data_IF_333783078368
#
_entry.id   IF_333783078368
#
_cell.length_a   1.000
_cell.length_b   1.000
_cell.length_c   1.000
_cell.angle_alpha   90.00
_cell.angle_beta   90.00
_cell.angle_gamma   90.00
#
_symmetry.space_group_name_H-M   'P 1'
#
loop_
_entity.id
_entity.type
_entity.pdbx_description
1 polymer ?
#
# COMPACT_ATOMS: atom_id res chain seq x y z
N UNK A 1 12.20 43.11 -32.22
CA UNK A 1 11.04 43.11 -33.15
C UNK A 1 10.18 41.83 -33.12
N UNK A 2 8.66 42.10 -32.91
CA UNK A 2 7.58 40.76 -32.63
C UNK A 2 6.43 42.27 -32.01
N UNK A 3 5.78 43.19 -33.27
CA UNK A 3 4.50 42.78 -33.34
C UNK A 3 2.90 42.62 -31.99
N UNK A 4 2.59 43.94 -31.93
CA UNK A 4 1.26 43.69 -31.09
C UNK A 4 0.12 43.35 -31.91
N UNK A 5 -0.84 42.65 -31.55
CA UNK A 5 -1.98 42.17 -31.83
C UNK A 5 -2.97 42.60 -30.40
N UNK A 6 -3.59 43.84 -30.91
CA UNK A 6 -5.16 44.29 -30.40
C UNK A 6 -6.18 43.10 -30.83
N UNK A 7 -7.05 42.96 -30.05
CA UNK A 7 -8.14 41.96 -30.16
C UNK A 7 -9.40 42.46 -28.73
N UNK A 8 -10.13 43.01 -29.60
CA UNK A 8 -11.73 43.65 -28.81
C UNK A 8 -12.53 42.61 -29.29
N UNK A 9 -13.42 41.86 -28.30
CA UNK A 9 -14.36 41.06 -28.57
C UNK A 9 -15.09 40.72 -27.16
N UNK A 10 -16.03 41.50 -27.30
CA UNK A 10 -17.14 41.13 -26.39
C UNK A 10 -17.08 41.52 -25.15
N UNK A 11 -17.83 41.63 -24.29
CA UNK A 11 -17.95 41.98 -22.96
C UNK A 11 -19.58 40.88 -22.82
N UNK A 12 -19.63 39.54 -22.33
CA UNK A 12 -20.32 38.69 -22.05
C UNK A 12 -20.65 38.93 -20.56
N UNK A 13 -21.43 39.34 -19.53
CA UNK A 13 -21.25 39.62 -18.26
C UNK A 13 -21.82 38.41 -17.47
N UNK A 14 -21.61 38.05 -16.84
CA UNK A 14 -22.56 36.84 -16.35
C UNK A 14 -22.12 36.21 -14.77
N UNK A 15 -22.39 37.12 -13.69
CA UNK A 15 -22.47 36.80 -12.49
C UNK A 15 -20.94 36.26 -11.59
N UNK A 16 -20.75 37.19 -10.84
CA UNK A 16 -20.03 36.89 -10.08
C UNK A 16 -20.76 36.31 -8.97
N UNK A 17 -20.53 35.28 -8.07
CA UNK A 17 -20.15 35.15 -6.46
C UNK A 17 -18.95 34.20 -6.46
N UNK A 18 -18.06 34.56 -6.00
CA UNK A 18 -16.78 34.46 -6.10
C UNK A 18 -17.05 33.75 -3.99
N UNK A 19 -16.99 32.23 -4.01
CA UNK A 19 -16.20 31.99 -2.94
C UNK A 19 -14.83 30.87 -3.32
N UNK A 20 -13.73 31.41 -2.93
CA UNK A 20 -12.42 30.77 -3.45
C UNK A 20 -12.80 29.04 -2.53
N UNK A 21 -12.61 28.40 -2.89
CA UNK A 21 -11.66 26.92 -2.44
C UNK A 21 -10.34 27.12 -2.81
N UNK A 22 -9.56 27.67 -2.46
CA UNK A 22 -7.89 27.44 -2.76
C UNK A 22 -7.76 25.81 -2.91
N UNK A 23 -8.28 24.84 -3.46
CA UNK A 23 -7.79 23.45 -3.08
C UNK A 23 -6.26 23.98 -3.05
N UNK A 24 -5.96 23.13 -2.12
CA UNK A 24 -4.72 22.82 -1.85
C UNK A 24 -3.89 23.00 -2.96
N UNK A 25 -2.68 23.55 -3.70
CA UNK A 25 -1.90 23.08 -4.67
C UNK A 25 -0.80 22.52 -3.65
N UNK A 26 -1.23 21.25 -4.03
CA UNK A 26 -0.38 19.81 -3.93
C UNK A 26 0.12 19.73 -5.11
N UNK A 27 1.62 20.34 -5.39
CA UNK A 27 2.37 20.24 -6.38
C UNK A 27 2.42 18.71 -7.22
N UNK A 28 1.55 18.35 -8.32
CA UNK A 28 1.20 17.19 -8.64
C UNK A 28 2.53 17.05 -9.06
N UNK A 29 3.41 15.92 -8.97
CA UNK A 29 4.57 15.52 -9.27
C UNK A 29 4.86 15.46 -10.62
N UNK A 30 3.50 14.41 -11.18
CA UNK A 30 2.95 13.77 -12.43
C UNK A 30 1.96 14.78 -13.09
N UNK A 31 2.09 14.47 -14.21
CA UNK A 31 1.29 15.32 -15.07
C UNK A 31 0.60 14.46 -15.44
N UNK A 32 -1.31 14.59 -15.45
CA UNK A 32 -2.18 13.67 -15.54
C UNK A 32 -2.21 12.60 -16.64
N UNK A 33 -1.25 12.70 -17.24
CA UNK A 33 -1.19 11.53 -18.34
C UNK A 33 -0.47 10.44 -17.81
N UNK A 34 0.75 10.67 -17.30
CA UNK A 34 1.91 10.12 -16.24
C UNK A 34 1.19 9.49 -14.95
N UNK A 35 0.55 10.07 -14.60
CA UNK A 35 -0.56 9.64 -13.18
C UNK A 35 -1.59 8.92 -14.33
N UNK A 36 -2.65 8.60 -15.22
CA UNK A 36 -3.16 7.75 -15.66
C UNK A 36 -2.54 6.54 -15.52
N UNK A 37 -1.12 6.25 -16.49
CA UNK A 37 -0.11 4.86 -16.34
C UNK A 37 -0.14 4.71 -15.29
N UNK A 38 0.82 5.63 -14.83
CA UNK A 38 0.94 4.72 -13.43
C UNK A 38 -0.01 4.02 -12.53
N UNK A 39 -1.41 4.68 -12.91
CA UNK A 39 -2.58 4.41 -12.20
C UNK A 39 -2.92 3.40 -12.78
N UNK A 40 -2.64 2.67 -14.35
CA UNK A 40 -2.62 1.43 -15.10
C UNK A 40 -1.99 0.33 -14.67
N UNK A 41 -0.65 1.13 -14.64
CA UNK A 41 0.16 -0.20 -14.68
C UNK A 41 0.58 -0.81 -12.71
N UNK A 42 0.03 0.24 -12.13
CA UNK A 42 -0.11 -0.28 -10.35
C UNK A 42 -1.24 -0.62 -10.06
N UNK A 43 -2.43 -0.77 -10.86
CA UNK A 43 -3.53 -0.80 -10.38
C UNK A 43 -3.98 -2.11 -9.83
N UNK A 44 -4.66 -1.72 -8.47
CA UNK A 44 -5.18 -3.46 -7.38
C UNK A 44 -6.34 -3.79 -8.27
N UNK A 45 -6.27 -5.01 -8.63
CA UNK A 45 -6.88 -5.91 -8.87
C UNK A 45 -7.45 -6.54 -7.40
N UNK A 46 -8.22 -5.56 -6.62
CA UNK A 46 -9.22 -5.79 -5.85
C UNK A 46 -11.19 -5.58 -5.49
N UNK A 47 -12.14 -6.46 -5.01
CA UNK A 47 -13.18 -5.93 -4.93
C UNK A 47 -13.76 -4.98 -3.90
N UNK A 48 -12.72 -4.82 -3.21
CA UNK A 48 -13.26 -3.91 -1.83
C UNK A 48 -12.94 -2.03 -2.65
N UNK A 49 -13.91 -1.52 -3.09
CA UNK A 49 -14.34 -0.19 -3.50
C UNK A 49 -13.50 0.75 -2.96
N UNK A 50 -13.43 0.88 -1.54
CA UNK A 50 -13.00 1.61 -0.63
C UNK A 50 -11.29 2.02 -0.92
N UNK A 51 -11.20 0.62 -1.27
CA UNK A 51 -9.01 0.96 -1.71
C UNK A 51 -9.15 1.52 -3.08
N UNK A 52 -10.05 0.84 -3.84
CA UNK A 52 -10.19 1.08 -4.92
C UNK A 52 -10.35 3.09 -5.38
N UNK A 53 -11.28 3.53 -4.64
CA UNK A 53 -11.33 5.53 -4.35
C UNK A 53 -10.01 5.66 -3.61
N UNK A 54 -9.52 4.93 -2.67
CA UNK A 54 -9.30 5.73 -1.76
C UNK A 54 -7.64 5.50 -1.65
N UNK A 55 -6.52 4.49 -2.28
CA UNK A 55 -5.93 3.68 -2.33
C UNK A 55 -5.40 3.40 -3.43
N UNK A 56 -5.69 4.61 -4.24
CA UNK A 56 -5.15 3.84 -6.07
C UNK A 56 -3.54 3.57 -6.17
N UNK A 57 -2.47 3.90 -4.76
CA UNK A 57 -0.91 3.60 -5.29
C UNK A 57 -0.37 2.91 -4.94
N UNK A 58 -1.11 1.61 -4.00
CA UNK A 58 -0.77 0.60 -3.58
C UNK A 58 -0.98 -0.13 -4.57
N UNK A 59 -0.19 -1.68 -4.73
CA UNK A 59 -0.42 -2.56 -5.34
C UNK A 59 -0.05 -4.28 -4.67
N UNK A 60 -1.45 -4.81 -4.71
CA UNK A 60 -1.06 -6.25 -4.44
C UNK A 60 0.32 -6.89 -4.42
N UNK A 61 0.68 -7.25 -3.52
CA UNK A 61 1.61 -8.45 -3.45
C UNK A 61 1.21 -9.43 -3.74
N UNK A 62 1.77 -10.57 -4.89
CA UNK A 62 1.22 -11.75 -5.35
C UNK A 62 1.88 -12.66 -4.77
N UNK A 63 3.55 -12.34 -5.13
CA UNK A 63 4.96 -13.08 -4.85
C UNK A 63 5.90 -12.73 -3.69
N UNK A 64 6.63 -13.66 -3.24
CA UNK A 64 7.89 -13.20 -1.78
C UNK A 64 8.37 -12.25 -2.35
N UNK A 65 9.49 -11.59 -1.92
CA UNK A 65 10.51 -10.86 -2.16
C UNK A 65 11.92 -11.23 -2.48
N UNK A 66 11.92 -11.25 -3.96
CA UNK A 66 12.60 -11.69 -4.78
C UNK A 66 13.99 -10.51 -4.97
N UNK A 67 14.05 -9.49 -4.63
CA UNK A 67 14.76 -8.16 -5.05
C UNK A 67 14.82 -7.08 -3.57
N UNK A 68 15.71 -6.16 -3.22
CA UNK A 68 15.57 -5.30 -2.15
C UNK A 68 15.35 -4.12 -3.08
N UNK A 69 13.91 -3.35 -2.66
CA UNK A 69 13.76 -2.34 -3.79
C UNK A 69 13.24 -0.86 -3.13
N UNK A 70 13.65 -0.42 -1.17
CA UNK A 70 13.42 0.42 -0.94
C UNK A 70 12.21 0.35 -0.31
N UNK A 71 10.69 -0.54 -1.32
CA UNK A 71 9.64 -0.03 -0.88
C UNK A 71 9.20 -0.50 0.41
N UNK A 72 8.19 0.45 0.92
CA UNK A 72 7.04 0.48 1.87
C UNK A 72 5.55 -0.69 1.78
N UNK A 73 5.52 -1.54 2.52
CA UNK A 73 5.09 -2.98 2.04
C UNK A 73 3.80 -2.45 3.62
N UNK A 74 2.92 -3.11 3.34
CA UNK A 74 2.18 -3.21 4.41
C UNK A 74 1.16 -4.39 4.54
N UNK A 75 1.04 -5.25 5.64
CA UNK A 75 0.84 -6.63 5.79
C UNK A 75 -0.47 -6.58 6.64
N UNK A 76 -1.22 -7.14 6.29
CA UNK A 76 -2.45 -7.41 7.06
C UNK A 76 -2.47 -9.20 7.65
N UNK A 77 -2.14 -8.73 8.98
CA UNK A 77 -1.99 -9.97 9.47
C UNK A 77 -3.06 -10.37 10.77
N UNK A 78 -2.21 -11.59 11.53
CA UNK A 78 -2.77 -12.08 12.75
C UNK A 78 -1.90 -12.89 13.70
N UNK A 79 -2.29 -13.23 14.90
CA UNK A 79 -1.39 -14.07 15.67
C UNK A 79 -2.48 -15.60 15.16
N UNK A 80 -3.41 -15.94 15.86
CA UNK A 80 -4.36 -17.02 15.54
C UNK A 80 -5.60 -16.71 15.47
N UNK A 81 -6.66 -17.84 15.21
CA UNK A 81 -7.70 -17.14 14.96
C UNK A 81 -8.75 -16.12 15.82
N UNK A 82 -8.07 -16.61 17.09
CA UNK A 82 -8.68 -15.50 17.98
C UNK A 82 -8.24 -14.15 18.03
N UNK A 83 -7.23 -13.92 17.49
CA UNK A 83 -6.50 -12.83 17.43
C UNK A 83 -7.23 -11.65 16.55
N UNK A 84 -7.62 -10.65 16.64
CA UNK A 84 -8.18 -9.59 15.36
C UNK A 84 -6.59 -9.11 14.25
N UNK A 85 -7.55 -9.06 13.64
CA UNK A 85 -6.53 -8.41 12.29
C UNK A 85 -6.20 -7.52 12.16
N UNK A 86 -4.56 -6.94 12.00
CA UNK A 86 -3.86 -5.82 12.42
C UNK A 86 -3.12 -5.52 11.09
N UNK A 87 -2.79 -4.21 10.60
CA UNK A 87 -1.89 -3.92 9.73
C UNK A 87 -0.59 -3.13 10.73
N UNK A 88 0.41 -3.41 9.77
CA UNK A 88 1.72 -3.19 9.92
C UNK A 88 2.59 -2.84 8.76
N UNK A 89 3.10 -1.67 9.15
CA UNK A 89 4.61 -1.23 7.68
C UNK A 89 5.70 -1.58 7.90
N UNK A 90 6.48 -2.15 7.12
CA UNK A 90 8.29 -2.40 6.74
C UNK A 90 8.49 -1.72 5.47
N UNK A 91 9.66 -1.25 5.86
CA UNK A 91 10.98 -1.24 4.69
C UNK A 91 11.51 -2.20 3.86
N UNK A 92 11.50 -2.57 2.94
CA UNK A 92 12.24 -3.44 1.88
C UNK A 92 13.31 -2.89 1.72
N UNK A 93 14.47 -2.15 2.72
CA UNK A 93 15.27 -1.59 2.45
C UNK A 93 16.89 -2.84 2.83
N UNK A 94 16.55 -3.83 2.91
CA UNK A 94 17.81 -5.02 3.24
C UNK A 94 17.61 -6.45 3.00
N UNK A 95 18.41 -6.93 2.80
CA UNK A 95 17.93 -8.68 2.74
C UNK A 95 18.73 -8.84 4.25
N UNK A 96 17.85 -8.20 5.47
CA UNK A 96 18.62 -8.80 6.59
C UNK A 96 17.07 -9.11 7.17
N UNK A 97 17.11 -10.53 8.36
CA UNK A 97 15.68 -11.09 9.30
C UNK A 97 15.63 -9.59 9.61
N UNK A 98 14.08 -9.59 9.45
CA UNK A 98 13.22 -8.25 10.18
C UNK A 98 12.43 -8.75 11.28
N UNK A 99 12.55 -8.26 12.27
CA UNK A 99 10.90 -8.72 13.24
C UNK A 99 10.09 -7.35 13.16
N UNK A 100 9.17 -7.67 12.18
CA UNK A 100 8.48 -6.28 11.91
C UNK A 100 7.63 -6.25 12.89
N UNK A 101 7.19 -7.24 13.78
CA UNK A 101 5.80 -7.03 14.90
C UNK A 101 6.09 -8.04 15.93
N UNK A 102 4.93 -8.05 16.98
CA UNK A 102 3.96 -9.14 17.34
C UNK A 102 2.84 -8.89 18.33
N UNK A 103 1.87 -9.88 18.06
CA UNK A 103 0.91 -10.02 18.88
C UNK A 103 0.98 -11.20 19.64
N UNK A 104 0.66 -10.85 21.13
CA UNK A 104 0.66 -12.28 22.12
C UNK A 104 2.00 -12.82 22.00
N UNK A 105 1.90 -14.67 21.71
CA UNK A 105 2.94 -15.28 21.41
C UNK A 105 3.30 -15.36 20.27
N UNK A 106 2.87 -14.67 18.84
CA UNK A 106 3.16 -14.48 17.85
C UNK A 106 3.97 -13.63 16.98
N UNK A 107 4.99 -13.81 16.48
CA UNK A 107 5.62 -12.94 15.62
C UNK A 107 5.56 -12.65 14.23
N UNK A 108 5.40 -11.46 13.64
CA UNK A 108 6.24 -11.36 12.18
C UNK A 108 7.18 -11.02 11.90
N UNK A 109 7.79 -11.76 11.03
CA UNK A 109 9.38 -11.78 10.37
C UNK A 109 9.05 -11.63 9.23
N UNK A 110 10.51 -11.11 8.45
CA UNK A 110 10.50 -11.25 7.26
C UNK A 110 12.18 -11.56 7.26
N UNK A 111 12.44 -12.55 6.55
CA UNK A 111 13.50 -13.62 6.53
C UNK A 111 13.68 -14.50 5.00
N UNK A 112 14.90 -14.91 5.15
CA UNK A 112 15.72 -15.69 3.93
C UNK A 112 15.07 -17.30 4.34
N UNK A 113 13.92 -17.73 3.08
CA UNK A 113 13.67 -18.80 3.62
C UNK A 113 14.92 -20.38 2.48
N UNK A 114 15.54 -20.96 3.09
CA UNK A 114 16.29 -21.80 2.06
C UNK A 114 15.71 -23.25 2.74
N UNK A 115 14.65 -24.33 1.86
CA UNK A 115 13.96 -25.03 2.07
C UNK A 115 14.17 -25.80 0.65
N UNK A 116 14.25 -27.03 0.26
CA UNK A 116 14.74 -27.60 -0.96
C UNK A 116 14.12 -27.32 -2.33
N UNK A 117 13.19 -26.28 -2.09
CA UNK A 117 12.55 -25.58 -3.45
C UNK A 117 12.19 -24.24 -3.27
N UNK A 118 12.29 -24.01 -2.00
CA UNK A 118 12.37 -22.40 -1.66
C UNK A 118 13.64 -21.40 -1.18
N UNK A 119 14.25 -20.74 -2.01
CA UNK A 119 15.08 -20.20 -2.06
C UNK A 119 14.69 -18.27 -2.27
N UNK A 120 14.00 -17.84 -1.25
CA UNK A 120 13.66 -16.60 -1.26
C UNK A 120 13.20 -15.64 0.48
N UNK A 121 13.18 -14.13 0.06
CA UNK A 121 12.51 -13.56 1.03
C UNK A 121 11.36 -13.89 1.34
N UNK A 122 10.77 -14.27 2.31
CA UNK A 122 9.13 -14.15 2.91
C UNK A 122 9.11 -14.16 3.93
N UNK A 123 7.81 -13.76 4.27
CA UNK A 123 7.19 -13.06 5.37
C UNK A 123 6.45 -14.52 6.17
N UNK A 124 6.86 -14.49 7.79
CA UNK A 124 6.35 -15.69 8.28
C UNK A 124 5.88 -15.07 9.40
N UNK A 125 4.51 -15.96 10.16
CA UNK A 125 4.18 -16.01 11.59
C UNK A 125 4.40 -16.99 12.02
N UNK A 126 5.33 -16.92 13.42
CA UNK A 126 5.91 -17.35 14.46
C UNK A 126 5.47 -17.53 15.51
N UNK A 127 4.93 -18.78 16.03
CA UNK A 127 4.47 -18.65 17.10
C UNK A 127 5.84 -19.26 18.08
N UNK A 128 5.63 -18.73 19.17
CA UNK A 128 6.88 -18.72 20.37
C UNK A 128 7.05 -19.96 20.79
N UNK A 129 5.54 -20.46 21.50
CA UNK A 129 5.39 -21.60 21.95
C UNK A 129 5.40 -23.40 21.50
N UNK A 130 5.17 -23.08 20.05
CA UNK A 130 4.61 -24.01 18.88
C UNK A 130 5.81 -24.49 17.74
N UNK A 131 6.99 -23.75 17.97
CA UNK A 131 8.14 -23.70 16.76
C UNK A 131 7.40 -24.09 15.34
N UNK A 132 6.25 -23.36 15.28
CA UNK A 132 5.23 -23.55 14.12
C UNK A 132 5.73 -22.06 13.17
N UNK A 133 6.11 -22.48 11.88
CA UNK A 133 6.38 -21.31 11.26
C UNK A 133 5.15 -21.24 10.25
N UNK A 134 4.62 -20.74 9.72
CA UNK A 134 4.06 -20.09 8.89
C UNK A 134 3.66 -19.46 7.70
N UNK A 135 4.03 -19.51 6.66
CA UNK A 135 4.63 -18.63 5.59
C UNK A 135 3.32 -17.62 4.62
N UNK A 136 3.63 -16.75 4.64
CA UNK A 136 3.01 -15.95 3.57
C UNK A 136 2.58 -16.81 2.33
N UNK A 137 3.29 -17.11 1.62
CA UNK A 137 3.05 -18.10 0.50
C UNK A 137 2.37 -19.41 0.69
N UNK A 138 2.41 -19.92 1.90
CA UNK A 138 1.53 -21.20 2.16
C UNK A 138 0.77 -21.08 2.40
N UNK A 139 -0.24 -21.71 1.66
CA UNK A 139 -2.09 -22.07 2.17
C UNK A 139 -2.16 -23.06 3.15
N UNK A 140 -2.11 -22.62 4.27
CA UNK A 140 -2.32 -23.84 5.58
C UNK A 140 -3.57 -23.68 6.09
N UNK A 141 -4.70 -23.63 5.10
CA UNK A 141 -5.78 -23.63 5.85
C UNK A 141 -6.43 -22.22 7.07
N UNK A 142 -5.35 -22.12 8.02
CA UNK A 142 -5.17 -20.89 8.82
C UNK A 142 -5.01 -19.87 8.17
N UNK A 143 -5.43 -18.76 7.83
CA UNK A 143 -5.51 -17.39 7.68
C UNK A 143 -4.70 -16.80 8.24
N UNK A 144 -3.55 -16.65 8.58
CA UNK A 144 -2.51 -16.11 9.33
C UNK A 144 -2.60 -14.55 8.64
N UNK A 145 -2.44 -14.00 7.50
CA UNK A 145 -1.97 -13.55 6.64
C UNK A 145 -3.31 -12.86 5.57
N UNK A 146 -4.21 -11.94 5.39
CA UNK A 146 -5.00 -11.17 4.84
C UNK A 146 -4.84 -10.75 3.14
N UNK A 147 -3.88 -10.02 3.34
CA UNK A 147 -3.40 -9.26 2.42
C UNK A 147 -2.03 -9.02 2.37
N UNK A 148 -1.02 -8.63 1.39
CA UNK A 148 0.35 -7.50 1.69
C UNK A 148 0.26 -6.55 0.14
N UNK A 149 0.50 -5.30 0.76
CA UNK A 149 0.23 -4.56 -0.51
C UNK A 149 1.92 -3.93 -0.48
N UNK A 150 2.31 -3.49 -1.28
CA UNK A 150 3.33 -2.10 -2.02
C UNK A 150 2.97 -1.04 -1.97
N UNK A 151 3.62 0.16 -1.22
CA UNK A 151 3.06 1.58 -1.34
C UNK A 151 4.23 1.66 -3.16
N UNK A 152 4.02 2.18 -3.66
CA UNK A 152 4.75 2.41 -5.44
C UNK A 152 5.37 3.85 -5.34
N UNK A 153 4.41 4.61 -5.17
CA UNK A 153 5.15 5.91 -4.68
C UNK A 153 6.29 6.36 -4.08
N UNK A 154 7.52 7.10 -3.98
CA UNK A 154 8.93 7.46 -3.31
C UNK A 154 7.96 9.18 -2.13
N UNK A 155 6.44 9.42 -2.74
CA UNK A 155 5.99 9.99 -1.56
C UNK A 155 5.75 9.45 -0.35
N UNK A 156 5.14 10.45 0.49
CA UNK A 156 4.93 9.96 2.14
C UNK A 156 3.67 9.00 1.67
N UNK A 157 3.93 7.97 2.46
CA UNK A 157 3.06 6.71 2.37
C UNK A 157 1.56 6.79 3.66
N UNK A 158 0.43 6.34 2.84
CA UNK A 158 -0.93 6.71 3.70
C UNK A 158 -0.55 6.07 5.23
N UNK A 159 -1.94 6.42 5.78
CA UNK A 159 -1.69 5.94 6.86
C UNK A 159 -2.85 5.11 7.14
N UNK A 160 -2.70 3.60 7.45
CA UNK A 160 -3.74 2.85 7.07
C UNK A 160 -4.14 1.72 8.36
N UNK A 161 -5.54 1.66 8.31
CA UNK A 161 -5.66 0.97 9.61
C UNK A 161 -6.77 -0.11 8.75
N UNK A 162 -7.29 -1.36 9.90
CA UNK A 162 -7.73 -2.48 9.17
C UNK A 162 -8.92 -2.43 10.24
N UNK A 163 -10.17 -2.87 9.37
CA UNK A 163 -11.76 -3.40 10.74
C UNK A 163 -11.60 -4.77 10.91
N UNK A 164 -12.54 -5.08 11.84
CA UNK A 164 -12.32 -6.36 12.50
C UNK A 164 -12.71 -7.38 11.47
N UNK A 165 -13.16 -7.66 10.35
CA UNK A 165 -12.82 -8.60 9.29
C UNK A 165 -11.57 -8.45 8.27
N UNK A 166 -10.93 -7.47 8.79
CA UNK A 166 -9.63 -7.53 8.06
C UNK A 166 -9.08 -6.48 6.89
N UNK A 167 -9.97 -5.53 6.42
CA UNK A 167 -10.27 -4.54 5.13
C UNK A 167 -9.72 -3.64 5.59
N UNK A 168 -9.14 -3.26 4.58
CA UNK A 168 -8.27 -1.75 4.65
C UNK A 168 -8.60 -0.98 4.64
N UNK A 169 -8.76 0.53 5.13
CA UNK A 169 -9.04 1.86 5.08
C UNK A 169 -7.94 2.55 5.28
N UNK A 170 -7.96 4.46 4.70
CA UNK A 170 -7.55 5.39 5.01
C UNK A 170 -7.96 5.96 6.45
N UNK A 171 -6.98 6.38 7.53
CA UNK A 171 -7.29 6.40 8.71
C UNK A 171 -7.54 7.69 8.47
N UNK A 172 -8.68 8.35 9.00
CA UNK A 172 -9.62 9.47 9.17
C UNK A 172 -10.85 9.46 8.32
N UNK A 173 -10.86 8.54 7.38
CA UNK A 173 -12.19 8.42 6.33
C UNK A 173 -13.41 8.06 7.11
#
# INVERSE_FOLDING_TARGET
>A
MKRLLTLFGAITLLGTSTTNVVACDKTQEYTPEELAQLKAENQINTDNQEIKDNLEWIAAQENPFNTVDNKYYFVVWRGNENNYWRIVKFKNDSQNTKKIDNINDYSLIFHWWDKPKVHHYDLTVSEIKGHAEHRWEDYTGIKYFKSVYRWNLDTQEPNLVVDTDGNVKVNGE
#
